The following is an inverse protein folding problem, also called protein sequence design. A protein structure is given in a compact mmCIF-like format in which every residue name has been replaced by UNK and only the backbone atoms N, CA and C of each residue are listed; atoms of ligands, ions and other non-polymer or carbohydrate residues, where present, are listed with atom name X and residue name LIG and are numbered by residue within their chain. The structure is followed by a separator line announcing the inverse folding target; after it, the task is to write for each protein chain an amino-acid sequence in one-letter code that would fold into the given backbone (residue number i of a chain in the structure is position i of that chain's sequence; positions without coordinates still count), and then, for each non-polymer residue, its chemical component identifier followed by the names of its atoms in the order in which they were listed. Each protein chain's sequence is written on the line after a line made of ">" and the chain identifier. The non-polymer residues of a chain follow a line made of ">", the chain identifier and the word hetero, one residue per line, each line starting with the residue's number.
data_IF_365389393836
#
_entry.id   IF_365389393836
#
_cell.length_a   1.000
_cell.length_b   1.000
_cell.length_c   1.000
_cell.angle_alpha   90.00
_cell.angle_beta   90.00
_cell.angle_gamma   90.00
#
_symmetry.space_group_name_H-M   'P 1'
#
loop_
_entity.id
_entity.type
_entity.pdbx_description
1 polymer ?
#
# COMPACT_ATOMS: atom_id res chain seq x y z
N UNK A 1 5.74 -5.47 45.54
CA UNK A 1 6.36 -4.57 44.37
C UNK A 1 6.98 -5.67 43.16
N UNK A 2 6.34 -5.88 42.64
CA UNK A 2 6.88 -6.66 41.90
C UNK A 2 6.64 -6.18 40.22
N UNK A 3 8.07 -5.69 40.15
CA UNK A 3 8.67 -5.02 38.80
C UNK A 3 8.15 -5.67 37.54
N UNK A 4 7.12 -4.91 36.49
CA UNK A 4 6.99 -6.14 35.05
C UNK A 4 8.18 -6.35 34.64
N UNK A 5 8.44 -7.44 33.98
CA UNK A 5 9.25 -7.94 33.14
C UNK A 5 9.43 -7.38 31.50
N UNK A 6 10.46 -6.87 31.57
CA UNK A 6 11.45 -6.27 30.15
C UNK A 6 10.28 -7.15 29.29
N UNK A 7 9.35 -5.66 28.55
CA UNK A 7 8.78 -5.39 27.73
C UNK A 7 10.07 -5.39 26.86
N UNK A 8 9.89 -6.54 25.60
CA UNK A 8 10.78 -6.55 24.51
C UNK A 8 11.05 -5.05 24.05
N UNK A 9 12.25 -5.03 23.40
CA UNK A 9 12.42 -3.58 22.81
C UNK A 9 11.72 -3.19 21.63
N UNK A 10 11.68 -4.51 20.75
CA UNK A 10 10.62 -4.20 19.67
C UNK A 10 8.92 -3.37 20.18
N UNK A 11 8.08 -4.17 21.65
CA UNK A 11 7.02 -3.63 22.00
C UNK A 11 7.45 -2.50 22.42
N UNK A 12 8.58 -2.02 23.10
CA UNK A 12 8.85 -0.08 23.35
C UNK A 12 9.06 0.55 21.99
N UNK A 13 9.67 0.00 20.77
CA UNK A 13 9.96 0.56 19.40
C UNK A 13 8.50 1.03 18.68
N UNK A 14 7.46 -0.23 18.78
CA UNK A 14 6.07 -0.22 18.37
C UNK A 14 5.07 0.67 19.16
N UNK A 15 5.61 1.44 20.71
CA UNK A 15 4.88 2.51 21.07
C UNK A 15 5.72 4.24 20.92
N UNK A 16 6.76 3.99 20.29
CA UNK A 16 7.77 5.08 20.28
C UNK A 16 7.40 5.38 18.95
N UNK A 17 6.88 4.88 17.80
CA UNK A 17 6.33 4.79 16.30
C UNK A 17 5.06 5.53 16.59
N UNK A 18 4.70 7.09 15.71
CA UNK A 18 3.65 7.47 15.75
C UNK A 18 2.22 6.25 14.97
N UNK A 19 1.62 5.60 15.63
CA UNK A 19 0.65 4.78 15.03
C UNK A 19 0.06 5.89 13.95
N UNK A 20 0.94 5.71 13.07
CA UNK A 20 -0.13 6.21 11.50
C UNK A 20 -0.69 4.31 11.12
N UNK A 21 -1.66 4.59 11.62
CA UNK A 21 -2.51 3.58 11.50
C UNK A 21 -2.69 3.62 9.94
N UNK A 22 -2.29 3.67 8.86
CA UNK A 22 -2.64 3.49 7.48
C UNK A 22 -3.65 2.81 7.30
N UNK A 23 -4.80 3.45 7.47
CA UNK A 23 -6.59 2.90 7.51
C UNK A 23 -6.68 2.97 5.98
N UNK A 24 -7.15 1.47 5.33
CA UNK A 24 -7.81 1.91 4.02
C UNK A 24 -8.60 2.67 3.82
N UNK A 25 -8.71 3.23 3.14
CA UNK A 25 -10.02 4.26 2.58
C UNK A 25 -11.14 2.94 2.33
N UNK A 26 -12.56 2.84 1.94
CA UNK A 26 -13.33 2.58 1.94
C UNK A 26 -13.48 2.11 0.27
N UNK A 27 -12.75 2.66 -0.27
CA UNK A 27 -12.74 2.67 -1.88
C UNK A 27 -11.26 1.86 -1.59
N UNK A 28 -9.90 1.76 -1.11
CA UNK A 28 -9.27 0.56 -1.48
C UNK A 28 -10.15 -0.66 -0.50
N UNK A 29 -10.90 -0.19 0.45
CA UNK A 29 -10.98 -2.09 1.16
C UNK A 29 -11.67 -3.04 0.11
N UNK A 30 -12.72 -1.63 -0.49
CA UNK A 30 -13.61 -2.50 -1.42
C UNK A 30 -12.65 -3.08 -2.95
N UNK A 31 -11.96 -2.05 -3.16
CA UNK A 31 -10.48 -2.81 -4.36
C UNK A 31 -9.74 -3.92 -3.62
N UNK A 32 -9.07 -4.07 -2.64
CA UNK A 32 -8.88 -4.91 -1.88
C UNK A 32 -9.46 -6.35 -2.06
N UNK A 33 -10.81 -6.54 -1.83
CA UNK A 33 -11.59 -7.52 -1.85
C UNK A 33 -12.04 -7.83 -2.86
N UNK A 34 -11.84 -7.06 -4.32
CA UNK A 34 -12.35 -7.85 -5.42
C UNK A 34 -10.59 -8.20 -5.86
N UNK A 35 -9.68 -7.53 -5.69
CA UNK A 35 -8.55 -8.09 -6.09
C UNK A 35 -7.81 -9.10 -5.19
N UNK A 36 -8.15 -9.57 -4.20
CA UNK A 36 -8.00 -10.94 -3.38
C UNK A 36 -8.69 -11.89 -4.04
N UNK A 37 -10.26 -11.67 -4.40
CA UNK A 37 -11.07 -12.41 -5.14
C UNK A 37 -10.86 -12.91 -6.71
N UNK A 38 -9.72 -11.99 -7.27
CA UNK A 38 -8.99 -12.85 -8.23
C UNK A 38 -7.38 -11.88 -8.91
N UNK A 39 -7.12 -12.92 -8.02
CA UNK A 39 -5.55 -13.19 -8.29
C UNK A 39 -4.80 -12.92 -9.31
N UNK A 40 -5.31 -13.51 -10.04
CA UNK A 40 -4.78 -13.34 -11.89
C UNK A 40 -4.54 -11.62 -12.50
N UNK A 41 -6.00 -11.03 -11.85
CA UNK A 41 -6.00 -9.74 -12.11
C UNK A 41 -5.22 -8.61 -11.07
N UNK A 42 -4.89 -9.35 -10.16
CA UNK A 42 -3.52 -8.67 -9.38
C UNK A 42 -2.55 -8.62 -9.92
N UNK A 43 -2.04 -9.85 -10.38
CA UNK A 43 -0.83 -10.14 -10.74
C UNK A 43 -0.58 -9.34 -11.93
N UNK A 44 -1.58 -9.12 -12.98
CA UNK A 44 -1.67 -8.56 -14.81
C UNK A 44 -1.85 -7.48 -14.31
N UNK A 45 -2.02 -6.43 -12.91
CA UNK A 45 -1.76 -5.42 -12.84
C UNK A 45 -0.36 -5.06 -12.28
N UNK A 46 -0.10 -5.85 -11.35
CA UNK A 46 1.11 -5.49 -11.17
C UNK A 46 2.31 -5.56 -12.15
N UNK A 47 2.02 -6.62 -12.91
CA UNK A 47 3.51 -7.15 -14.53
C UNK A 47 2.98 -5.55 -14.98
N UNK A 48 1.77 -4.96 -15.66
CA UNK A 48 1.75 -3.87 -16.39
C UNK A 48 2.38 -2.71 -15.60
N UNK A 49 2.40 -2.96 -14.33
CA UNK A 49 3.01 -1.37 -13.65
C UNK A 49 4.84 -1.29 -13.53
N UNK A 50 5.22 -2.56 -13.38
CA UNK A 50 6.72 -2.90 -13.32
C UNK A 50 6.77 -2.92 -14.61
N UNK A 51 6.18 -3.42 -16.06
CA UNK A 51 6.51 -2.92 -17.34
C UNK A 51 7.05 -1.47 -17.96
N UNK A 52 5.61 -0.64 -17.14
CA UNK A 52 5.54 0.76 -16.89
C UNK A 52 7.13 1.24 -16.47
N UNK A 53 7.59 0.76 -15.28
CA UNK A 53 8.93 1.77 -14.74
C UNK A 53 9.52 1.03 -15.40
N UNK A 54 9.86 -0.21 -15.87
CA UNK A 54 11.26 -0.25 -16.94
C UNK A 54 11.60 0.24 -18.34
N UNK A 55 10.31 0.48 -18.27
CA UNK A 55 10.13 1.28 -19.85
C UNK A 55 10.59 2.25 -19.79
N UNK A 56 10.20 3.44 -18.44
CA UNK A 56 10.78 4.51 -18.41
C UNK A 56 12.36 4.82 -17.86
N UNK A 57 13.05 3.60 -16.94
CA UNK A 57 14.43 3.36 -16.84
C UNK A 57 15.06 3.23 -17.98
N UNK A 58 14.67 2.68 -18.84
CA UNK A 58 15.54 2.53 -20.19
C UNK A 58 15.25 3.71 -21.73
N UNK A 59 14.33 4.63 -20.87
CA UNK A 59 14.31 5.88 -21.90
C UNK A 59 15.61 6.76 -21.86
N UNK A 60 16.46 7.53 -22.26
CA UNK A 60 17.05 8.28 -22.44
C UNK A 60 16.76 9.40 -21.29
N UNK A 61 17.91 9.84 -20.53
CA UNK A 61 17.45 11.25 -19.44
C UNK A 61 17.65 12.20 -20.32
N UNK A 62 16.28 13.08 -20.19
CA UNK A 62 15.98 14.50 -21.17
C UNK A 62 17.21 15.37 -21.08
N UNK A 63 17.49 15.86 -21.58
CA UNK A 63 18.56 17.25 -21.94
C UNK A 63 18.21 18.02 -21.05
N UNK A 64 17.06 18.45 -21.14
CA UNK A 64 16.42 19.67 -20.26
C UNK A 64 15.59 19.57 -18.61
N UNK A 65 16.44 20.50 -17.89
CA UNK A 65 15.65 19.71 -16.13
C UNK A 65 14.14 20.14 -16.31
N UNK A 66 13.34 20.41 -16.69
CA UNK A 66 12.15 20.49 -16.15
C UNK A 66 11.68 19.06 -17.26
N UNK A 67 11.94 18.21 -18.21
CA UNK A 67 11.82 17.18 -18.21
C UNK A 67 12.28 15.96 -17.48
N UNK A 68 13.66 16.04 -17.16
CA UNK A 68 13.97 15.16 -16.08
C UNK A 68 12.95 15.20 -14.89
N UNK A 69 12.87 16.71 -14.44
CA UNK A 69 11.95 16.73 -12.90
C UNK A 69 10.57 15.79 -13.11
N UNK A 70 9.99 15.81 -14.39
CA UNK A 70 8.92 15.30 -14.43
C UNK A 70 8.81 13.76 -15.33
N UNK A 71 10.08 13.39 -15.32
CA UNK A 71 10.21 11.97 -15.56
C UNK A 71 10.54 11.58 -13.78
N UNK A 72 11.31 12.03 -13.35
CA UNK A 72 11.64 11.34 -11.65
C UNK A 72 9.77 11.27 -11.34
N UNK A 73 9.15 12.29 -11.15
CA UNK A 73 8.00 12.34 -10.61
C UNK A 73 7.06 11.09 -10.66
N UNK A 74 7.00 10.81 -12.42
CA UNK A 74 5.91 9.94 -12.64
C UNK A 74 6.35 9.07 -12.12
N UNK A 75 8.05 8.50 -12.03
CA UNK A 75 8.66 7.22 -11.91
C UNK A 75 8.69 6.72 -10.46
N UNK A 76 7.92 8.27 -9.47
CA UNK A 76 8.07 8.13 -7.75
C UNK A 76 6.55 8.08 -7.69
N UNK A 77 5.71 8.48 -8.55
CA UNK A 77 4.31 7.92 -8.89
C UNK A 77 4.01 6.55 -9.16
N UNK A 78 4.57 5.54 -9.96
CA UNK A 78 4.70 4.43 -10.10
C UNK A 78 4.94 3.35 -8.97
N UNK A 79 6.11 3.81 -8.00
CA UNK A 79 6.50 3.05 -7.71
C UNK A 79 5.89 3.56 -6.07
N UNK A 80 5.17 4.68 -6.04
CA UNK A 80 3.82 4.27 -4.62
C UNK A 80 2.71 3.99 -4.90
N UNK A 81 2.03 4.11 -6.61
CA UNK A 81 0.86 3.04 -6.75
C UNK A 81 1.68 1.61 -6.50
N UNK A 82 2.47 1.31 -7.28
CA UNK A 82 3.00 -0.54 -6.61
C UNK A 82 2.87 -0.92 -5.58
N UNK A 83 3.63 0.21 -4.44
CA UNK A 83 3.41 0.01 -3.10
C UNK A 83 2.13 0.13 -2.34
N UNK A 84 1.10 1.28 -2.68
CA UNK A 84 -0.07 0.90 -2.45
C UNK A 84 -0.97 0.29 -2.67
N UNK A 85 -0.88 -0.32 -4.06
CA UNK A 85 -1.49 -1.83 -4.32
C UNK A 85 -1.20 -3.02 -3.50
N UNK A 86 -0.15 -3.29 -3.46
CA UNK A 86 0.62 -4.18 -2.51
C UNK A 86 -0.29 -3.98 -0.82
N UNK A 87 0.27 -2.80 -0.57
CA UNK A 87 -0.41 -2.76 0.43
C UNK A 87 -1.99 -3.13 0.70
N UNK A 88 -2.51 -2.92 0.15
CA UNK A 88 -3.76 -3.20 -0.44
C UNK A 88 -4.50 -4.63 -0.62
N UNK A 89 -3.74 -5.46 -0.97
CA UNK A 89 -4.02 -6.48 -1.46
C UNK A 89 -3.52 -7.20 -0.36
N UNK A 90 -2.38 -7.01 0.60
CA UNK A 90 -1.82 -7.45 1.63
C UNK A 90 -2.66 -7.35 3.32
N UNK A 91 -3.36 -6.56 2.90
CA UNK A 91 -4.07 -5.56 4.09
C UNK A 91 -5.05 -6.51 4.55
N UNK A 92 -5.18 -6.67 5.93
CA UNK A 92 -6.17 -7.17 6.77
C UNK A 92 -7.80 -6.63 6.40
N UNK A 93 -8.53 -7.31 6.16
CA UNK A 93 -9.89 -6.84 6.04
C UNK A 93 -10.22 -7.17 7.38
N UNK A 94 -10.52 -5.32 7.88
CA UNK A 94 -11.28 -5.69 8.97
C UNK A 94 -13.03 -5.56 8.65
N UNK A 95 -13.42 -6.54 8.36
CA UNK A 95 -14.95 -6.71 8.25
C UNK A 95 -15.49 -5.65 8.83
N UNK A 96 -16.25 -4.51 8.19
CA UNK A 96 -17.02 -3.46 7.87
C UNK A 96 -18.44 -3.98 7.90
N UNK A 97 -18.85 -4.66 8.79
CA UNK A 97 -20.17 -5.56 8.37
C UNK A 97 -20.43 -5.54 9.63
N UNK A 98 -21.15 -4.61 10.64
CA UNK A 98 -22.13 -4.57 11.06
C UNK A 98 -23.30 -4.87 10.47
N UNK A 99 -23.50 -6.79 10.70
CA UNK A 99 -24.60 -7.27 10.62
C UNK A 99 -25.10 -7.40 11.95
N UNK A 100 -25.93 -6.11 12.10
CA UNK A 100 -27.21 -6.01 13.59
C UNK A 100 -27.64 -4.69 13.22
N UNK A 101 -28.93 -4.97 12.87
CA UNK A 101 -29.93 -5.86 13.70
C UNK A 101 -31.05 -6.15 13.03
N UNK A 102 -31.65 -7.11 12.37
CA UNK A 102 -33.34 -7.08 11.91
C UNK A 102 -34.21 -6.58 12.59
N UNK A 103 -35.39 -5.29 12.41
CA UNK A 103 -36.08 -5.28 13.28
C UNK A 103 -36.96 -5.91 13.97
N UNK A 104 -37.31 -5.79 15.02
CA UNK A 104 -38.28 -6.99 15.60
C UNK A 104 -39.62 -7.05 15.23
#
# INVERSE_FOLDING_TARGET
>A
MTMPRLTRVADMVRAMLPQRTIVLTPQEADLGTHLRGNAPLYESIVALIKERMAARDAQPVPAEPIDCRAQMERQSELRWLLNRLEFVYKSPVSPTHDEGEPPA
#
